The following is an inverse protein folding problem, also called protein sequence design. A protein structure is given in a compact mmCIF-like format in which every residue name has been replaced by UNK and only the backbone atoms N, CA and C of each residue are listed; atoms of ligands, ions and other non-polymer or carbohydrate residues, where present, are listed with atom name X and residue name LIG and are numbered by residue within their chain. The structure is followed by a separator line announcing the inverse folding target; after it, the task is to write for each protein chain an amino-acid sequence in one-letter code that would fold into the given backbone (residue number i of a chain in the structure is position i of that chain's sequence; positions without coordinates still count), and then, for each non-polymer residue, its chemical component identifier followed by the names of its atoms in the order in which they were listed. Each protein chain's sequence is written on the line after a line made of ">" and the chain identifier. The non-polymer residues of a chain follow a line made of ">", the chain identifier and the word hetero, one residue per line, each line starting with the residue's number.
data_IF_677284358632
#
_entry.id   IF_677284358632
#
_cell.length_a   1.000
_cell.length_b   1.000
_cell.length_c   1.000
_cell.angle_alpha   90.00
_cell.angle_beta   90.00
_cell.angle_gamma   90.00
#
_symmetry.space_group_name_H-M   'P 1'
#
loop_
_entity.id
_entity.type
_entity.pdbx_description
1 polymer ?
#
# COMPACT_ATOMS: atom_id res chain seq x y z
N UNK A 1 -13.78 -4.71 -9.93
CA UNK A 1 -13.42 -3.29 -10.63
C UNK A 1 -14.03 -2.99 -11.59
N UNK A 2 -13.69 -3.63 -13.03
CA UNK A 2 -14.60 -3.10 -14.01
C UNK A 2 -15.74 -3.87 -13.69
N UNK A 3 -16.37 -5.12 -13.35
CA UNK A 3 -18.17 -5.23 -13.01
C UNK A 3 -18.56 -4.09 -12.21
N UNK A 4 -17.97 -3.42 -11.20
CA UNK A 4 -18.03 -2.39 -9.87
C UNK A 4 -18.36 -1.39 -10.51
N UNK A 5 -18.29 -0.42 -12.28
CA UNK A 5 -18.34 0.40 -13.11
C UNK A 5 -16.21 0.81 -12.24
N UNK A 6 -15.73 0.76 -12.14
CA UNK A 6 -14.55 1.46 -12.32
C UNK A 6 -13.62 1.29 -13.81
N UNK A 7 -13.47 2.01 -13.80
CA UNK A 7 -11.82 2.40 -14.41
C UNK A 7 -10.87 1.77 -13.47
N UNK A 8 -9.73 0.71 -14.34
CA UNK A 8 -8.21 0.46 -13.78
C UNK A 8 -7.03 1.21 -14.24
N UNK A 9 -5.79 1.80 -13.48
CA UNK A 9 -4.60 2.33 -13.42
C UNK A 9 -4.03 1.58 -13.11
N UNK A 10 -3.24 0.39 -13.48
CA UNK A 10 -2.12 -0.29 -12.83
C UNK A 10 -0.66 0.21 -12.68
N UNK A 11 -0.29 0.49 -11.58
CA UNK A 11 0.83 0.37 -10.76
C UNK A 11 1.49 -0.21 -10.55
N UNK A 12 2.67 -0.50 -11.84
CA UNK A 12 3.46 -1.62 -11.81
C UNK A 12 4.89 -1.12 -10.67
N UNK A 13 4.89 -2.07 -9.54
CA UNK A 13 5.99 -1.91 -8.44
C UNK A 13 7.19 -2.84 -9.31
N UNK A 14 9.16 -2.33 -9.23
CA UNK A 14 9.80 -3.90 -9.20
C UNK A 14 10.63 -3.62 -8.07
N UNK A 15 10.57 -4.73 -8.18
CA UNK A 15 12.04 -5.35 -6.64
C UNK A 15 12.99 -4.46 -6.72
N UNK A 16 13.67 -3.66 -7.81
CA UNK A 16 14.83 -2.67 -8.11
C UNK A 16 14.48 -1.43 -7.17
N UNK A 17 12.99 -0.64 -7.98
CA UNK A 17 12.85 0.41 -7.28
C UNK A 17 12.16 0.36 -5.43
N UNK A 18 12.54 -1.28 -5.06
CA UNK A 18 12.05 -0.61 -3.54
C UNK A 18 13.63 -0.87 -3.24
N UNK A 19 15.17 -1.33 -3.73
CA UNK A 19 15.63 -1.70 -3.18
C UNK A 19 16.42 -0.53 -4.00
N UNK A 20 16.24 0.52 -4.19
CA UNK A 20 16.73 1.14 -4.37
C UNK A 20 15.76 2.79 -4.36
N UNK A 21 15.51 3.22 -3.18
CA UNK A 21 13.93 4.12 -3.03
C UNK A 21 13.94 5.62 -3.83
N UNK A 22 15.10 5.90 -4.58
CA UNK A 22 15.06 6.75 -5.23
C UNK A 22 14.43 6.60 -6.35
N UNK A 23 14.54 5.61 -7.07
CA UNK A 23 13.36 5.64 -8.18
C UNK A 23 12.24 5.13 -8.14
N UNK A 24 11.62 4.62 -6.84
CA UNK A 24 9.78 4.44 -6.28
C UNK A 24 9.79 6.11 -6.30
N UNK A 25 10.56 7.07 -5.56
CA UNK A 25 10.37 8.36 -5.61
C UNK A 25 9.66 9.15 -6.76
N UNK A 26 10.93 8.72 -7.65
CA UNK A 26 10.62 9.55 -9.24
C UNK A 26 9.70 8.71 -9.81
N UNK A 27 9.42 7.59 -9.81
CA UNK A 27 7.76 6.99 -9.99
C UNK A 27 7.00 7.49 -9.66
N UNK A 28 6.94 7.70 -8.26
CA UNK A 28 5.74 8.36 -7.55
C UNK A 28 5.27 9.76 -8.09
N UNK A 29 6.07 10.93 -8.23
CA UNK A 29 6.04 11.73 -8.64
C UNK A 29 5.63 12.02 -9.87
N UNK A 30 6.19 11.21 -10.98
CA UNK A 30 5.86 10.36 -11.84
C UNK A 30 4.15 10.34 -12.53
N UNK A 31 3.80 9.59 -11.33
CA UNK A 31 2.32 9.50 -11.06
C UNK A 31 1.68 10.55 -10.79
N UNK A 32 1.76 11.27 -9.68
CA UNK A 32 1.44 12.19 -9.26
C UNK A 32 0.88 13.58 -10.73
N UNK A 33 2.16 13.38 -11.28
CA UNK A 33 2.07 14.52 -12.28
C UNK A 33 0.92 14.28 -13.52
N UNK A 34 0.75 12.78 -13.73
CA UNK A 34 0.01 11.84 -14.57
C UNK A 34 -1.64 11.57 -13.75
N UNK A 35 -1.90 12.06 -12.85
CA UNK A 35 -2.94 11.75 -12.21
C UNK A 35 -3.33 13.33 -11.98
N UNK A 36 -2.83 14.71 -12.52
CA UNK A 36 -3.23 15.55 -12.79
C UNK A 36 -3.44 16.08 -14.32
N UNK A 37 -3.14 15.09 -15.01
CA UNK A 37 -3.50 15.06 -16.23
C UNK A 37 -5.34 15.53 -16.55
N UNK A 38 -5.72 16.18 -17.26
CA UNK A 38 -6.75 16.64 -18.14
C UNK A 38 -7.74 15.40 -18.11
N UNK A 39 -7.19 14.18 -18.14
CA UNK A 39 -7.96 13.04 -18.57
C UNK A 39 -8.08 12.27 -16.94
N UNK A 40 -7.31 12.43 -15.79
CA UNK A 40 -7.79 12.00 -14.76
C UNK A 40 -8.08 13.25 -13.70
N UNK A 41 -7.82 14.43 -13.54
CA UNK A 41 -8.28 15.41 -13.04
C UNK A 41 -9.71 15.59 -12.35
N UNK A 42 -10.79 15.13 -12.92
CA UNK A 42 -12.30 14.79 -12.87
C UNK A 42 -12.67 13.62 -12.11
N UNK A 43 -11.88 12.57 -12.12
CA UNK A 43 -12.05 11.65 -11.73
C UNK A 43 -11.86 11.17 -10.03
N UNK A 44 -12.66 10.61 -9.58
CA UNK A 44 -12.64 10.41 -7.98
C UNK A 44 -11.65 9.00 -7.61
N UNK A 45 -10.42 9.09 -7.00
CA UNK A 45 -9.60 7.76 -6.96
C UNK A 45 -10.05 6.67 -5.80
N UNK A 46 -9.12 5.53 -6.35
CA UNK A 46 -9.56 4.48 -5.39
C UNK A 46 -8.17 3.92 -5.09
N UNK A 47 -7.54 4.09 -4.04
CA UNK A 47 -6.41 3.39 -4.51
C UNK A 47 -6.32 1.86 -3.29
N UNK A 48 -5.53 0.83 -4.33
CA UNK A 48 -6.12 -0.66 -3.89
C UNK A 48 -4.30 -0.79 -4.00
N UNK A 49 -3.93 -1.12 -2.89
CA UNK A 49 -2.43 -1.73 -2.77
C UNK A 49 -1.93 -3.16 -2.46
N UNK A 50 -1.00 -3.56 -2.60
CA UNK A 50 -0.99 -5.31 -2.49
C UNK A 50 0.55 -4.93 -1.92
N UNK A 51 0.39 -5.67 -0.81
CA UNK A 51 2.54 -6.32 -0.91
C UNK A 51 2.97 -4.74 -0.42
N UNK A 52 4.28 -5.04 -0.97
CA UNK A 52 5.29 -4.07 -1.32
C UNK A 52 3.93 -2.69 -2.23
N UNK A 53 3.42 -2.77 -2.96
CA UNK A 53 2.74 -1.59 -3.56
C UNK A 53 2.30 -0.78 -2.65
N UNK A 54 2.09 -1.00 -1.38
CA UNK A 54 2.17 -0.35 0.47
C UNK A 54 3.14 0.53 0.60
N UNK A 55 4.57 0.55 -0.09
CA UNK A 55 5.44 1.30 -0.25
C UNK A 55 5.26 2.01 -1.17
N UNK A 56 5.33 1.84 -2.11
CA UNK A 56 5.44 2.55 -3.68
C UNK A 56 3.89 3.44 -3.28
N UNK A 57 2.92 3.53 -2.71
CA UNK A 57 2.27 3.88 -2.28
C UNK A 57 3.18 5.20 -1.11
N UNK A 58 3.35 4.72 -0.12
CA UNK A 58 3.93 5.84 0.73
C UNK A 58 4.99 6.82 -0.20
N UNK A 59 6.23 6.01 -1.19
CA UNK A 59 6.60 6.86 -1.84
C UNK A 59 5.94 8.11 -2.43
N UNK A 60 4.89 8.18 -2.82
CA UNK A 60 3.53 9.08 -3.27
C UNK A 60 2.93 10.25 -1.86
N UNK A 61 2.99 9.35 -1.05
CA UNK A 61 2.46 10.60 0.29
C UNK A 61 3.67 10.91 1.00
N UNK A 62 4.89 10.83 0.88
CA UNK A 62 6.11 11.84 0.21
C UNK A 62 6.28 12.59 0.16
N UNK A 63 5.83 12.65 -1.13
CA UNK A 63 5.71 13.99 -1.81
C UNK A 63 4.53 14.71 -2.23
N UNK A 64 3.44 13.85 -1.64
CA UNK A 64 2.03 15.11 -1.22
C UNK A 64 2.57 15.68 0.50
N UNK A 65 3.35 14.88 1.36
CA UNK A 65 3.86 15.49 2.51
C UNK A 65 4.76 16.66 2.32
N UNK A 66 5.14 16.61 1.20
CA UNK A 66 6.57 17.76 0.87
C UNK A 66 5.99 19.00 0.51
N UNK A 67 4.83 18.94 -0.31
CA UNK A 67 4.26 19.68 -1.05
C UNK A 67 2.59 19.62 -1.66
N UNK A 68 2.23 19.87 0.01
CA UNK A 68 0.13 19.49 -0.06
C UNK A 68 -0.10 20.40 -0.78
N UNK A 69 -0.01 21.70 -1.15
CA UNK A 69 -0.73 22.61 -1.99
C UNK A 69 -0.74 21.95 -3.74
N UNK A 70 0.60 21.71 -4.16
CA UNK A 70 0.48 20.99 -5.58
C UNK A 70 -0.73 19.81 -5.70
N UNK A 71 -0.20 19.31 -4.65
CA UNK A 71 -1.16 17.95 -4.92
C UNK A 71 -2.34 17.86 -4.09
N UNK A 72 -2.63 18.62 -3.55
CA UNK A 72 -4.37 19.14 -2.87
C UNK A 72 -5.47 18.21 -3.70
N UNK A 73 -5.14 18.93 -5.05
CA UNK A 73 -6.63 18.57 -5.81
C UNK A 73 -6.52 16.98 -6.28
N UNK A 74 -5.26 16.53 -5.80
CA UNK A 74 -5.04 14.66 -5.83
C UNK A 74 -6.28 14.14 -5.05
N UNK A 75 -5.38 14.48 -3.41
CA UNK A 75 -5.94 13.65 -2.27
C UNK A 75 -6.96 14.41 -2.25
N UNK A 76 -7.66 15.55 -2.41
CA UNK A 76 -9.26 15.62 -2.40
C UNK A 76 -9.90 14.49 -3.29
N UNK A 77 -9.39 14.06 -4.17
CA UNK A 77 -10.22 12.89 -4.90
C UNK A 77 -9.79 11.47 -4.71
N UNK A 78 -8.98 11.00 -3.92
CA UNK A 78 -9.09 9.94 -3.32
C UNK A 78 -9.95 10.51 -2.18
N UNK A 79 -10.94 8.96 -2.74
CA UNK A 79 -12.33 8.06 -1.94
C UNK A 79 -12.10 7.41 -0.89
N UNK A 80 -11.05 6.15 -1.17
CA UNK A 80 -10.96 5.35 -0.09
C UNK A 80 -9.44 4.55 -0.49
N UNK A 81 -8.92 3.97 0.50
CA UNK A 81 -7.76 3.17 0.30
C UNK A 81 -8.14 1.70 0.61
N UNK A 82 -7.53 1.01 0.01
CA UNK A 82 -7.64 -0.64 0.39
C UNK A 82 -6.04 -1.28 0.16
N UNK A 83 -5.89 -1.90 1.66
CA UNK A 83 -4.32 -2.62 1.43
C UNK A 83 -4.39 -4.11 1.80
N UNK A 84 -3.98 -4.89 1.20
CA UNK A 84 -3.99 -5.97 0.85
C UNK A 84 -2.81 -7.11 1.24
N UNK A 85 -2.75 -8.06 2.05
CA UNK A 85 -1.71 -7.76 2.61
C UNK A 85 -0.39 -6.96 3.05
N UNK A 86 -0.68 -5.63 3.12
CA UNK A 86 0.38 -4.61 3.80
C UNK A 86 1.40 -5.09 4.18
N UNK A 87 2.94 -5.11 3.25
CA UNK A 87 4.10 -5.14 3.86
C UNK A 87 4.56 -4.06 4.47
N UNK A 88 4.63 -4.97 5.90
CA UNK A 88 4.68 -3.78 7.13
C UNK A 88 5.50 -4.39 8.25
N UNK A 89 6.72 -3.15 8.38
CA UNK A 89 7.84 -3.82 9.45
C UNK A 89 8.85 -2.95 9.70
N UNK A 90 9.47 -3.22 10.32
CA UNK A 90 11.02 -2.50 9.91
C UNK A 90 11.46 -2.86 8.93
N UNK A 91 12.49 -2.00 8.67
CA UNK A 91 13.80 -2.70 7.01
C UNK A 91 13.79 -3.75 7.16
N UNK A 92 14.52 -4.46 8.60
CA UNK A 92 15.25 -5.68 8.45
C UNK A 92 13.92 -7.14 8.07
N UNK A 93 12.94 -6.69 8.70
CA UNK A 93 11.74 -8.16 8.57
C UNK A 93 11.19 -7.64 6.90
N UNK A 94 11.73 -6.46 6.42
CA UNK A 94 11.19 -6.51 5.00
C UNK A 94 11.94 -7.01 3.90
N UNK A 95 13.50 -6.90 4.17
CA UNK A 95 14.21 -7.14 3.95
C UNK A 95 14.43 -8.61 4.23
N UNK A 96 14.29 -9.43 4.87
CA UNK A 96 13.92 -10.86 5.67
C UNK A 96 12.67 -11.37 5.01
N UNK A 97 12.06 -10.61 4.92
CA UNK A 97 10.56 -11.42 4.00
C UNK A 97 10.28 -11.45 2.13
N UNK A 98 10.72 -9.95 2.06
CA UNK A 98 11.02 -10.40 0.68
C UNK A 98 12.63 -11.35 0.17
N UNK A 99 13.77 -11.39 0.75
CA UNK A 99 14.46 -12.37 0.61
C UNK A 99 14.17 -13.98 0.74
N UNK A 100 13.52 -14.49 1.85
CA UNK A 100 12.95 -15.63 2.12
C UNK A 100 11.89 -16.19 0.71
N UNK A 101 11.25 -14.88 0.12
CA UNK A 101 10.23 -15.42 -0.82
C UNK A 101 11.06 -15.37 -2.12
N UNK A 102 11.79 -14.81 -2.81
CA UNK A 102 12.45 -14.89 -3.33
C UNK A 102 13.69 -15.89 -3.53
N UNK A 103 14.48 -16.54 -2.29
CA UNK A 103 15.72 -16.79 -2.34
C UNK A 103 15.27 -18.29 -1.46
N UNK A 104 14.49 -18.84 -0.94
CA UNK A 104 14.32 -19.92 -0.04
C UNK A 104 15.19 -20.79 0.40
N UNK A 105 15.75 -20.88 -0.51
CA UNK A 105 17.53 -22.12 -0.49
C UNK A 105 18.76 -21.41 0.35
N UNK A 106 18.91 -19.65 0.09
CA UNK A 106 19.53 -19.53 0.39
C UNK A 106 19.86 -18.25 1.90
N UNK A 107 18.62 -17.98 2.19
CA UNK A 107 18.34 -17.64 3.78
C UNK A 107 19.06 -16.74 4.44
N UNK A 108 20.03 -17.29 5.00
CA UNK A 108 21.30 -16.94 5.66
C UNK A 108 22.13 -16.17 4.86
N UNK A 109 22.46 -16.15 3.98
CA UNK A 109 23.51 -15.78 3.31
C UNK A 109 22.87 -14.45 2.56
N UNK A 110 21.81 -14.70 2.01
CA UNK A 110 21.11 -13.49 1.48
C UNK A 110 20.44 -12.28 2.20
N UNK A 111 20.25 -12.99 3.95
CA UNK A 111 20.11 -12.08 4.68
C UNK A 111 20.99 -10.98 5.44
N UNK A 112 22.16 -12.01 4.83
CA UNK A 112 23.61 -10.66 5.53
C UNK A 112 24.06 -10.31 4.40
N UNK A 113 24.03 -10.46 3.12
CA UNK A 113 24.30 -9.08 2.01
C UNK A 113 22.91 -8.68 2.02
N UNK A 114 22.04 -8.52 2.21
CA UNK A 114 20.79 -7.41 2.34
C UNK A 114 21.11 -6.67 3.76
N UNK A 115 21.49 -7.13 4.64
CA UNK A 115 21.75 -6.20 6.01
C UNK A 115 23.46 -5.61 5.67
N UNK A 116 23.61 -5.89 4.97
CA UNK A 116 25.47 -5.55 4.48
C UNK A 116 24.97 -4.08 3.77
N UNK A 117 24.06 -4.85 2.46
CA UNK A 117 23.64 -3.45 1.41
C UNK A 117 23.00 -2.37 2.29
N UNK A 118 21.66 -2.80 3.33
CA UNK A 118 21.58 -1.67 3.74
C UNK A 118 22.08 -1.01 4.52
N UNK A 119 23.01 -1.77 5.18
CA UNK A 119 23.92 -0.78 6.14
C UNK A 119 25.11 0.01 5.21
N UNK A 120 25.34 -0.40 4.33
CA UNK A 120 26.26 0.67 3.39
C UNK A 120 25.99 1.60 3.19
N UNK A 121 24.55 0.97 2.40
CA UNK A 121 24.17 1.98 1.92
C UNK A 121 22.87 3.42 2.57
N UNK A 122 23.03 3.18 3.87
CA UNK A 122 22.04 3.74 4.93
C UNK A 122 21.47 4.76 4.64
N UNK A 123 22.07 5.77 3.66
CA UNK A 123 21.74 7.50 3.52
C UNK A 123 21.08 7.11 2.02
N UNK A 124 20.95 6.18 1.34
CA UNK A 124 20.77 5.99 -0.10
C UNK A 124 19.41 5.11 0.21
N UNK A 125 19.13 4.42 1.10
CA UNK A 125 18.21 3.68 1.28
C UNK A 125 17.16 3.74 2.61
N UNK A 126 17.96 3.23 4.02
CA UNK A 126 16.99 3.35 4.89
C UNK A 126 16.88 4.70 5.01
N UNK A 127 17.18 5.83 5.17
CA UNK A 127 16.80 6.97 5.46
C UNK A 127 15.20 7.04 4.87
N UNK A 128 15.17 7.00 3.32
CA UNK A 128 13.85 7.15 2.36
C UNK A 128 13.18 5.86 3.04
N UNK A 129 13.43 4.53 3.46
CA UNK A 129 12.62 3.89 4.37
C UNK A 129 11.70 4.17 5.45
N UNK A 130 12.38 4.78 6.42
CA UNK A 130 12.13 5.70 7.47
C UNK A 130 11.08 6.38 7.17
N UNK A 131 11.63 7.50 6.49
CA UNK A 131 10.40 8.34 5.48
C UNK A 131 9.12 8.20 5.38
N UNK A 132 9.34 7.24 4.97
CA UNK A 132 8.44 6.71 3.67
C UNK A 132 7.18 5.76 4.97
N UNK A 133 8.00 5.06 5.92
CA UNK A 133 6.89 4.75 6.96
C UNK A 133 6.44 5.50 7.92
N UNK A 134 7.84 6.86 8.06
CA UNK A 134 7.02 7.92 9.30
C UNK A 134 5.53 8.56 8.54
N UNK A 135 6.02 8.78 6.77
CA UNK A 135 4.57 9.42 6.04
C UNK A 135 3.86 8.95 6.76
N UNK A 136 3.81 7.25 5.98
CA UNK A 136 2.42 6.72 5.87
C UNK A 136 1.89 6.03 7.62
N UNK A 137 2.36 6.32 8.53
CA UNK A 137 2.30 6.50 10.00
C UNK A 137 0.98 7.51 9.83
N UNK A 138 1.25 8.46 9.82
CA UNK A 138 0.84 10.29 9.94
C UNK A 138 0.19 10.52 8.07
N UNK A 139 -0.22 9.44 7.85
CA UNK A 139 -0.63 9.83 6.20
C UNK A 139 -1.19 10.98 6.11
N UNK A 140 -1.31 11.72 4.83
CA UNK A 140 -1.75 12.55 4.58
C UNK A 140 -3.02 12.84 4.20
N UNK A 141 -3.58 11.27 3.60
CA UNK A 141 -4.62 10.99 3.02
C UNK A 141 -5.74 10.75 4.60
N UNK A 142 -6.43 10.73 4.86
CA UNK A 142 -7.30 10.76 5.60
C UNK A 142 -8.63 9.82 4.96
N UNK A 143 -8.99 9.56 4.12
CA UNK A 143 -10.09 8.77 3.52
C UNK A 143 -10.21 7.28 4.26
N UNK A 144 -11.18 6.87 4.01
CA UNK A 144 -11.72 5.61 4.75
C UNK A 144 -11.01 4.86 4.14
N UNK A 145 -10.45 3.59 4.68
CA UNK A 145 -9.31 2.83 4.64
C UNK A 145 -9.71 0.92 5.07
N UNK A 146 -9.58 0.24 3.97
CA UNK A 146 -9.66 -1.44 4.22
C UNK A 146 -8.65 -2.18 4.27
N UNK A 147 -8.40 -2.83 5.27
CA UNK A 147 -7.33 -3.51 5.78
C UNK A 147 -7.41 -4.58 5.42
N UNK A 148 -6.58 -6.06 4.30
CA UNK A 148 -6.76 -7.53 4.58
C UNK A 148 -5.48 -8.01 4.60
N UNK A 149 -5.57 -8.76 6.17
CA UNK A 149 -4.16 -9.41 6.46
C UNK A 149 -4.85 -10.99 7.35
N UNK A 150 -3.51 -11.57 7.19
CA UNK A 150 -4.06 -12.69 8.55
C UNK A 150 -2.73 -12.78 9.17
N UNK A 151 -3.09 -13.95 10.17
CA UNK A 151 -2.17 -14.12 11.16
C UNK A 151 -0.53 -14.53 10.85
N UNK A 152 -0.81 -16.06 9.82
CA UNK A 152 0.42 -16.58 9.61
C UNK A 152 1.19 -16.06 8.10
N UNK A 153 0.71 -14.63 8.03
CA UNK A 153 1.67 -14.07 7.13
C UNK A 153 3.33 -13.50 7.92
N UNK A 154 4.03 -13.97 7.46
CA UNK A 154 5.64 -13.58 7.63
C UNK A 154 5.99 -12.38 6.86
N UNK A 155 5.27 -11.63 5.77
CA UNK A 155 5.59 -10.27 5.32
C UNK A 155 4.40 -9.21 5.90
N UNK A 156 3.34 -9.51 6.06
CA UNK A 156 2.34 -8.50 6.33
C UNK A 156 2.04 -9.00 7.94
N UNK A 157 2.76 -8.76 9.07
CA UNK A 157 2.71 -9.10 10.35
C UNK A 157 1.34 -8.11 10.84
N UNK A 158 0.62 -9.28 11.63
CA UNK A 158 -0.58 -8.83 11.62
C UNK A 158 -0.64 -7.95 13.15
N UNK A 159 -0.15 -7.93 14.06
CA UNK A 159 0.00 -7.08 15.30
C UNK A 159 0.40 -5.89 14.41
N UNK A 160 1.37 -5.64 13.47
CA UNK A 160 1.54 -4.47 13.38
C UNK A 160 0.39 -3.61 12.18
N UNK A 161 -0.04 -4.52 11.38
CA UNK A 161 -1.35 -4.20 10.70
C UNK A 161 -2.47 -3.61 11.24
N UNK A 162 -2.78 -4.38 12.74
CA UNK A 162 -4.02 -4.07 13.55
C UNK A 162 -3.24 -2.79 14.45
N UNK A 163 -1.90 -2.90 14.64
CA UNK A 163 -1.43 -1.25 15.61
C UNK A 163 -1.55 0.34 14.96
N UNK A 164 -1.46 -0.10 13.60
CA UNK A 164 -1.37 0.88 12.27
C UNK A 164 -2.81 1.16 12.51
N UNK A 165 -3.87 -0.02 12.02
CA UNK A 165 -5.02 0.26 11.68
C UNK A 165 -5.82 1.43 13.13
N UNK A 166 -5.31 0.71 14.29
CA UNK A 166 -5.66 1.36 15.74
C UNK A 166 -4.95 2.90 15.66
N UNK A 167 -3.61 3.02 15.05
CA UNK A 167 -3.64 4.09 15.61
C UNK A 167 -4.20 5.51 14.62
N UNK A 168 -4.40 4.49 12.68
CA UNK A 168 -5.30 5.56 11.84
C UNK A 168 -6.65 6.28 12.37
N UNK A 169 -7.22 5.25 13.16
CA UNK A 169 -8.64 5.38 13.67
C UNK A 169 -8.74 5.88 14.75
N UNK A 170 -7.80 6.00 16.05
CA UNK A 170 -7.60 7.53 16.86
C UNK A 170 -7.39 8.28 16.51
N UNK A 171 -6.96 8.78 15.13
CA UNK A 171 -6.67 9.65 14.54
C UNK A 171 -7.77 10.32 13.39
N UNK A 172 -8.44 9.44 13.51
CA UNK A 172 -10.17 9.44 12.93
C UNK A 172 -10.34 9.40 11.71
N UNK A 173 -9.40 8.50 11.04
CA UNK A 173 -9.41 7.26 9.64
C UNK A 173 -10.78 6.91 9.90
N UNK A 174 -11.81 6.49 9.55
CA UNK A 174 -12.75 5.13 9.27
C UNK A 174 -12.01 4.00 8.42
N UNK A 175 -11.76 2.88 9.74
CA UNK A 175 -10.91 2.09 8.77
C UNK A 175 -11.93 0.71 9.37
N UNK A 176 -12.15 -0.27 8.37
CA UNK A 176 -12.56 -1.73 7.87
C UNK A 176 -11.31 -2.63 8.11
N UNK A 177 -11.30 -3.54 8.89
CA UNK A 177 -10.53 -5.03 8.34
C UNK A 177 -10.83 -5.99 8.10
N UNK A 178 -10.38 -7.24 7.59
CA UNK A 178 -10.75 -8.30 7.35
C UNK A 178 -9.19 -8.70 7.68
N UNK A 179 -9.64 -9.50 9.11
CA UNK A 179 -8.46 -10.51 9.51
C UNK A 179 -8.71 -12.52 8.91
N UNK A 180 -7.96 -13.12 8.72
CA UNK A 180 -8.40 -14.42 9.28
C UNK A 180 -6.82 -15.23 9.60
N UNK A 181 -7.22 -15.98 10.57
CA UNK A 181 -5.87 -17.07 10.70
C UNK A 181 -5.22 -17.46 10.00
N UNK A 182 -5.62 -17.97 8.32
CA UNK A 182 -5.19 -18.53 7.35
C UNK A 182 -5.57 -18.02 6.76
N UNK A 183 -4.35 -17.88 5.81
CA UNK A 183 -4.53 -17.35 4.11
C UNK A 183 -2.98 -17.16 3.48
N UNK A 184 -2.87 -17.04 2.42
CA UNK A 184 -2.03 -16.25 1.73
C UNK A 184 -1.10 -15.18 1.32
N UNK A 185 -0.25 -14.58 1.60
CA UNK A 185 -0.09 -13.29 1.12
C UNK A 185 -0.16 -13.33 0.18
N UNK A 186 -0.91 -11.52 -0.01
CA UNK A 186 -1.34 -11.51 -1.64
C UNK A 186 -2.67 -12.07 -2.10
N UNK A 187 -2.91 -13.11 -1.32
CA UNK A 187 -4.15 -14.18 -1.94
C UNK A 187 -5.36 -14.45 -1.65
N UNK A 188 -5.39 -13.64 -0.18
CA UNK A 188 -6.86 -13.61 0.15
C UNK A 188 -8.07 -13.86 -0.63
N UNK A 189 -8.43 -13.13 -1.69
CA UNK A 189 -9.35 -12.84 -3.05
C UNK A 189 -9.55 -14.55 -3.15
N UNK A 190 -8.53 -15.28 -3.53
CA UNK A 190 -8.56 -16.61 -4.22
C UNK A 190 -8.69 -17.46 -2.91
N UNK A 191 -8.71 -17.79 -2.01
CA UNK A 191 -8.33 -18.64 -0.40
C UNK A 191 -10.01 -17.81 -0.28
N UNK A 192 -10.41 -16.59 0.29
CA UNK A 192 -11.31 -16.36 0.72
C UNK A 192 -12.29 -15.67 -0.47
N UNK A 193 -12.97 -15.65 -1.43
CA UNK A 193 -13.48 -14.85 -2.16
C UNK A 193 -14.83 -14.45 -1.79
N UNK A 194 -15.54 -15.05 -1.12
CA UNK A 194 -17.15 -14.46 -0.69
C UNK A 194 -16.94 -13.74 0.69
N UNK A 195 -16.25 -13.92 1.52
CA UNK A 195 -16.00 -13.05 2.92
C UNK A 195 -15.20 -11.24 2.12
N UNK A 196 -13.95 -11.38 1.28
CA UNK A 196 -13.52 -11.00 0.66
C UNK A 196 -14.18 -10.42 -0.15
N UNK A 197 -15.31 -10.44 -1.14
CA UNK A 197 -16.19 -9.76 -2.04
C UNK A 197 -16.99 -8.94 -0.89
N UNK A 198 -17.43 -9.78 0.03
CA UNK A 198 -18.64 -9.05 0.81
C UNK A 198 -17.89 -7.87 1.70
N UNK A 199 -17.15 -7.86 2.47
CA UNK A 199 -16.55 -7.08 2.53
C UNK A 199 -16.10 -5.95 1.69
N UNK A 200 -15.40 -5.96 0.90
CA UNK A 200 -14.52 -5.37 -0.34
C UNK A 200 -15.85 -4.62 -0.84
N UNK A 201 -17.42 -4.92 -1.16
CA UNK A 201 -18.37 -4.62 -1.57
C UNK A 201 -19.09 -3.35 -0.44
N UNK A 202 -19.33 -4.03 0.40
CA UNK A 202 -19.91 -3.07 1.62
C UNK A 202 -18.72 -1.76 1.95
N UNK A 203 -18.04 -2.02 1.81
CA UNK A 203 -16.71 -0.60 1.58
C UNK A 203 -16.75 -0.10 0.62
N UNK A 204 -17.22 -0.24 -0.98
CA UNK A 204 -17.08 0.61 -1.36
C UNK A 204 -18.40 0.93 -1.92
N UNK A 205 -19.83 0.11 -1.42
CA UNK A 205 -20.72 1.37 -0.76
C UNK A 205 -20.64 2.43 0.30
N UNK A 206 -20.07 2.09 1.57
CA UNK A 206 -19.52 2.93 2.11
C UNK A 206 -18.91 4.57 1.67
N UNK A 207 -18.04 4.34 0.68
CA UNK A 207 -17.46 5.62 -0.07
C UNK A 207 -18.38 6.08 -0.94
N UNK A 208 -19.89 5.62 -1.24
CA UNK A 208 -20.22 6.74 -2.15
C UNK A 208 -20.26 6.89 -3.15
N UNK A 209 -19.22 6.07 -3.84
CA UNK A 209 -18.21 6.55 -5.07
C UNK A 209 -19.78 5.87 -6.41
N UNK A 210 -20.71 6.85 -6.74
CA UNK A 210 -21.81 6.82 -7.78
C UNK A 210 -21.48 5.66 -8.65
N UNK A 211 -22.59 4.54 -9.53
CA UNK A 211 -22.97 3.52 -8.68
C UNK A 211 -22.54 2.25 -9.26
N UNK A 212 -22.87 1.16 -8.21
CA UNK A 212 -22.61 -0.29 -8.94
C UNK A 212 -23.03 -1.36 -9.80
N UNK A 213 -23.86 -0.17 -10.80
CA UNK A 213 -24.37 -1.34 -11.65
C UNK A 213 -23.27 -0.61 -13.16
N UNK A 214 -22.65 -1.70 -13.72
CA UNK A 214 -22.33 -1.37 -14.96
C UNK A 214 -23.65 -1.68 -16.09
N UNK A 215 -23.04 -0.56 -16.93
CA UNK A 215 -24.08 -0.69 -18.17
C UNK A 215 -23.95 -2.15 -18.98
N UNK A 216 -24.97 -2.82 -19.06
CA UNK A 216 -25.01 -4.10 -19.45
C UNK A 216 -24.49 -3.81 -20.94
#
# INVERSE_FOLDING_TARGET
>A
YFRSGFDVLVVESEVKDFLWPRWGLDHGKTLLDLLQTERFTTRPLLVHAFSIGGYTFAQLLVHISKDKHKYEAVTKRIKGQVYDSLVVGTLDHMAIGLSKTMFPRWETLVKEISLLYFNIFKRQTVDYFNESIDVFWNTPVTTPALFYFCENDLMSDAQTVERLSGHWQKNGIEITTKKWEVSKHAGHLKMHPEEYLSTFNSFLQSLQLVPLKAKM
#
